data_IF_399362799063
#
_entry.id   IF_399362799063
#
_cell.length_a   1.000
_cell.length_b   1.000
_cell.length_c   1.000
_cell.angle_alpha   90.00
_cell.angle_beta   90.00
_cell.angle_gamma   90.00
#
_symmetry.space_group_name_H-M   'P 1'
#
loop_
_entity.id
_entity.type
_entity.pdbx_description
1 polymer ?
#
# COMPACT_ATOMS: atom_id res chain seq x y z
N UNK A 1 -27.47 -13.17 35.95
CA UNK A 1 -27.12 -13.58 34.81
C UNK A 1 -26.68 -12.69 34.21
N UNK A 2 -27.92 -11.30 33.91
CA UNK A 2 -27.94 -10.71 33.04
C UNK A 2 -25.95 -9.42 32.83
N UNK A 3 -25.72 -9.14 34.60
CA UNK A 3 -24.31 -8.48 34.81
C UNK A 3 -22.85 -9.28 34.01
N UNK A 4 -22.90 -10.62 33.94
CA UNK A 4 -22.01 -11.44 32.95
C UNK A 4 -22.50 -11.62 31.83
N UNK A 5 -23.24 -11.25 30.95
CA UNK A 5 -23.91 -11.29 29.61
C UNK A 5 -23.06 -9.66 29.41
N UNK A 6 -23.30 -8.59 30.13
CA UNK A 6 -22.92 -7.31 29.68
C UNK A 6 -21.34 -7.02 29.75
N UNK A 7 -20.43 -7.68 30.97
CA UNK A 7 -18.95 -7.86 31.50
C UNK A 7 -18.66 -8.90 29.97
N UNK A 8 -19.30 -9.89 29.28
CA UNK A 8 -19.10 -10.41 28.32
C UNK A 8 -18.67 -9.77 26.98
N UNK A 9 -19.85 -9.25 26.76
CA UNK A 9 -19.78 -7.84 25.40
C UNK A 9 -19.06 -7.17 25.76
N UNK A 10 -19.21 -6.65 26.45
CA UNK A 10 -17.80 -5.14 27.13
C UNK A 10 -16.46 -5.92 26.68
N UNK A 11 -16.11 -7.04 26.60
CA UNK A 11 -15.04 -7.34 26.53
C UNK A 11 -14.44 -7.64 25.40
N UNK A 12 -15.84 -8.43 24.33
CA UNK A 12 -16.11 -8.42 22.96
C UNK A 12 -15.61 -7.07 22.45
N UNK A 13 -16.38 -5.99 23.06
CA UNK A 13 -16.31 -4.87 21.94
C UNK A 13 -14.69 -4.22 22.50
N UNK A 14 -13.83 -4.34 23.87
CA UNK A 14 -12.84 -4.34 23.74
C UNK A 14 -12.13 -4.16 23.13
N UNK A 15 -12.08 -5.98 22.44
CA UNK A 15 -10.98 -6.89 22.10
C UNK A 15 -11.29 -6.29 20.50
N UNK A 16 -12.50 -6.27 20.06
CA UNK A 16 -12.96 -5.16 18.86
C UNK A 16 -12.09 -4.04 18.56
N UNK A 17 -12.32 -3.08 19.50
CA UNK A 17 -11.81 -1.91 19.15
C UNK A 17 -10.12 -1.71 19.43
N UNK A 18 -9.27 -2.68 20.51
CA UNK A 18 -7.89 -2.70 20.25
C UNK A 18 -7.75 -3.62 19.38
N UNK A 19 -8.13 -4.14 18.93
CA UNK A 19 -7.58 -5.11 17.37
C UNK A 19 -7.85 -4.00 16.30
N UNK A 20 -8.89 -3.17 15.89
CA UNK A 20 -8.69 -2.03 14.73
C UNK A 20 -7.82 -1.33 14.97
N UNK A 21 -7.30 -0.88 16.43
CA UNK A 21 -6.60 0.73 16.44
C UNK A 21 -5.01 -0.48 16.30
N UNK A 22 -4.37 -1.78 16.44
CA UNK A 22 -3.98 -2.36 15.91
C UNK A 22 -3.41 -2.43 14.84
N UNK A 23 -4.18 -2.89 14.39
CA UNK A 23 -4.44 -3.18 12.42
C UNK A 23 -4.58 -1.55 12.23
N UNK A 24 -4.79 -0.64 12.19
CA UNK A 24 -4.85 0.78 11.53
C UNK A 24 -2.95 1.04 11.32
N UNK A 25 -2.45 1.11 13.46
CA UNK A 25 -1.31 1.09 13.29
C UNK A 25 -0.40 -0.15 12.51
N UNK A 26 -0.74 -1.04 12.58
CA UNK A 26 0.10 -1.94 11.54
C UNK A 26 0.30 -1.14 10.36
N UNK A 27 -0.76 -0.87 10.12
CA UNK A 27 -0.90 -0.48 8.51
C UNK A 27 -0.50 0.81 8.09
N UNK A 28 -0.13 1.49 8.99
CA UNK A 28 0.84 2.94 8.96
C UNK A 28 -0.09 3.84 9.18
N UNK A 29 -1.10 4.03 9.19
CA UNK A 29 -2.64 5.31 8.63
C UNK A 29 -2.12 6.40 9.53
N UNK A 30 -1.72 6.26 11.05
CA UNK A 30 -1.19 7.15 11.94
C UNK A 30 0.12 8.25 11.17
N UNK A 31 0.94 7.20 10.75
CA UNK A 31 2.38 7.95 10.15
C UNK A 31 1.67 8.30 8.43
N UNK A 32 0.84 8.35 7.88
CA UNK A 32 0.74 8.51 6.71
C UNK A 32 1.05 10.54 6.57
N UNK A 33 1.60 10.55 5.49
CA UNK A 33 1.75 12.02 5.31
C UNK A 33 0.03 12.65 4.81
N UNK A 34 0.47 13.78 4.82
CA UNK A 34 -0.79 14.87 4.00
C UNK A 34 -1.16 13.77 2.70
N UNK A 35 -2.25 13.54 1.85
CA UNK A 35 -2.29 13.05 0.68
C UNK A 35 -2.59 14.39 -0.32
N UNK A 36 -1.98 14.41 -1.52
CA UNK A 36 -2.25 14.86 -2.28
C UNK A 36 -3.59 15.38 -3.04
N UNK A 37 -4.35 16.25 -3.87
CA UNK A 37 -5.57 16.27 -4.52
C UNK A 37 -5.81 14.80 -5.43
N UNK A 38 -6.55 14.22 -5.17
CA UNK A 38 -6.72 12.83 -6.31
C UNK A 38 -5.79 11.95 -6.03
N UNK A 39 -5.28 11.89 -4.84
CA UNK A 39 -4.60 11.10 -4.75
C UNK A 39 -5.15 10.07 -3.69
N UNK A 40 -4.27 8.51 -3.55
CA UNK A 40 -5.39 7.23 -2.58
C UNK A 40 -4.03 6.72 -2.47
N UNK A 41 -3.88 5.98 -1.35
CA UNK A 41 -3.86 5.38 -0.21
C UNK A 41 -3.28 3.83 -0.57
N UNK A 42 -2.46 2.49 -0.63
CA UNK A 42 -2.73 1.59 -0.23
C UNK A 42 -1.61 1.04 0.17
N UNK A 43 -2.21 0.55 1.53
CA UNK A 43 -0.75 -0.34 2.79
C UNK A 43 -1.32 -1.96 2.48
N UNK A 44 -0.12 -2.50 2.33
CA UNK A 44 0.25 -4.04 1.98
C UNK A 44 0.16 -4.56 3.18
N UNK A 45 0.08 -6.09 3.06
CA UNK A 45 0.69 -6.70 4.33
C UNK A 45 2.48 -7.23 4.02
N UNK A 46 3.20 -6.56 3.03
CA UNK A 46 4.37 -7.15 2.42
C UNK A 46 5.03 -5.72 3.08
N UNK A 47 4.43 -4.90 3.74
CA UNK A 47 4.86 -3.57 4.70
C UNK A 47 4.91 -2.37 3.17
N UNK A 48 4.77 -2.59 2.08
CA UNK A 48 4.96 -1.56 1.14
C UNK A 48 3.65 -0.74 1.80
N UNK A 49 3.93 0.35 1.67
CA UNK A 49 3.08 1.81 2.05
C UNK A 49 2.83 2.74 0.85
N UNK A 50 1.85 2.91 0.30
CA UNK A 50 2.50 3.85 -1.09
C UNK A 50 1.06 5.04 -1.41
N UNK A 51 1.30 5.65 -1.61
CA UNK A 51 0.37 6.95 -1.76
C UNK A 51 0.78 7.10 -3.24
N UNK A 52 -1.05 6.85 -3.82
CA UNK A 52 -0.89 7.15 -5.55
C UNK A 52 -1.20 7.88 -5.82
N UNK A 53 -0.46 8.61 -6.88
CA UNK A 53 -0.59 10.45 -7.48
C UNK A 53 -0.91 10.13 -9.17
N UNK A 54 -1.90 10.80 -9.37
CA UNK A 54 -1.63 10.88 -11.11
C UNK A 54 -1.94 9.61 -11.55
N UNK A 55 -2.53 8.78 -11.07
CA UNK A 55 -3.17 7.58 -11.42
C UNK A 55 -4.61 7.40 -10.88
N UNK A 56 -5.50 7.03 -12.07
CA UNK A 56 -6.78 7.11 -11.87
C UNK A 56 -6.65 5.67 -10.98
N UNK A 57 -7.94 6.23 -9.59
CA UNK A 57 -8.37 5.73 -8.25
C UNK A 57 -9.33 4.37 -9.12
N UNK A 58 -9.11 3.01 -9.36
CA UNK A 58 -9.74 2.22 -10.05
C UNK A 58 -10.18 1.04 -8.36
N UNK A 59 -9.71 1.11 -7.62
CA UNK A 59 -9.93 0.28 -6.13
C UNK A 59 -11.08 -0.16 -6.12
N UNK A 60 -12.45 0.46 -6.79
CA UNK A 60 -13.68 -0.27 -6.60
C UNK A 60 -13.60 -1.51 -7.65
N UNK A 61 -13.12 -1.67 -8.78
CA UNK A 61 -12.95 -2.66 -10.16
C UNK A 61 -11.60 -3.27 -10.45
N UNK A 62 -10.94 -2.61 -9.38
CA UNK A 62 -9.33 -3.52 -9.70
C UNK A 62 -8.56 -3.95 -8.77
N UNK A 63 -8.10 -5.09 -8.34
CA UNK A 63 -7.67 -5.32 -7.36
C UNK A 63 -6.19 -5.06 -7.78
N UNK A 64 -5.27 -4.29 -6.64
CA UNK A 64 -3.83 -4.01 -6.69
C UNK A 64 -3.13 -4.60 -5.61
N UNK A 65 -1.80 -5.01 -6.09
CA UNK A 65 -0.73 -5.70 -6.12
C UNK A 65 0.54 -4.67 -5.72
N UNK A 66 1.10 -4.82 -4.19
CA UNK A 66 2.13 -4.52 -3.83
C UNK A 66 3.68 -5.16 -4.00
N UNK A 67 5.05 -4.55 -4.44
CA UNK A 67 6.12 -5.47 -4.96
C UNK A 67 7.11 -4.72 -4.04
N UNK A 68 7.07 -4.60 -3.07
CA UNK A 68 8.53 -4.15 -2.18
C UNK A 68 9.66 -4.78 -3.05
N UNK A 69 10.72 -3.68 -3.06
CA UNK A 69 12.27 -4.12 -3.22
C UNK A 69 12.75 -4.08 -2.28
N UNK A 70 14.33 -4.44 -2.34
CA UNK A 70 14.93 -4.92 -0.97
C UNK A 70 15.51 -3.36 -0.76
N UNK A 71 15.04 -2.58 0.60
CA UNK A 71 15.51 -1.29 0.81
C UNK A 71 16.15 -1.35 2.26
N UNK A 72 17.37 -0.77 2.87
CA UNK A 72 17.56 -0.29 4.06
C UNK A 72 16.38 -0.21 5.40
N UNK A 73 16.53 -1.31 5.87
CA UNK A 73 15.46 -1.24 7.49
C UNK A 73 15.01 -0.09 7.72
N UNK A 74 15.27 1.08 7.78
CA UNK A 74 14.83 2.41 8.13
C UNK A 74 13.69 3.23 7.22
N UNK A 75 14.09 2.44 5.68
CA UNK A 75 13.07 2.68 5.09
C UNK A 75 11.93 1.81 4.35
N UNK A 76 11.61 0.57 5.46
CA UNK A 76 10.97 -0.77 5.15
C UNK A 76 9.14 -0.16 5.36
N UNK A 77 9.05 0.72 6.45
CA UNK A 77 8.22 0.95 6.75
C UNK A 77 7.72 2.92 6.65
N UNK A 78 8.30 3.19 6.08
CA UNK A 78 8.71 4.78 5.11
C UNK A 78 7.56 4.51 3.91
N UNK A 79 6.40 5.69 4.23
CA UNK A 79 5.36 5.84 2.92
C UNK A 79 6.24 6.41 1.86
N UNK A 80 5.69 5.62 0.46
CA UNK A 80 6.31 6.10 -0.81
C UNK A 80 5.16 6.86 -1.58
N UNK A 81 5.68 7.68 -2.26
CA UNK A 81 4.71 8.24 -3.37
C UNK A 81 4.94 7.00 -4.78
N UNK A 82 3.90 7.36 -5.39
CA UNK A 82 3.87 5.99 -6.38
C UNK A 82 3.41 6.91 -7.95
N UNK A 83 3.77 7.17 -8.90
CA UNK A 83 3.22 7.51 -9.64
C UNK A 83 3.82 6.43 -10.80
N UNK A 84 3.11 6.86 -12.70
CA UNK A 84 3.19 6.11 -13.60
C UNK A 84 4.60 6.44 -13.46
N UNK A 85 5.64 5.09 -14.60
CA UNK A 85 6.61 5.13 -14.73
C UNK A 85 7.27 6.54 -15.65
N UNK A 86 8.89 6.67 -15.10
CA UNK A 86 9.42 8.00 -15.74
C UNK A 86 9.66 7.16 -17.24
N UNK A 87 10.49 8.07 -18.35
CA UNK A 87 10.80 7.01 -19.47
C UNK A 87 12.25 6.78 -19.35
N UNK A 88 12.87 6.76 -17.97
CA UNK A 88 13.88 6.19 -17.69
C UNK A 88 13.79 4.51 -16.91
N UNK A 89 12.48 4.21 -16.54
CA UNK A 89 12.22 3.47 -16.09
C UNK A 89 11.63 2.25 -16.66
N UNK A 90 10.88 2.82 -17.75
CA UNK A 90 9.98 2.06 -18.90
C UNK A 90 10.87 0.33 -19.16
N UNK A 91 12.12 0.36 -19.61
CA UNK A 91 12.97 -0.79 -19.56
C UNK A 91 13.18 -1.96 -18.01
N UNK A 92 12.88 -1.37 -17.14
CA UNK A 92 12.99 -1.85 -15.98
C UNK A 92 11.47 -2.60 -15.82
N UNK A 93 10.71 -1.83 -15.69
CA UNK A 93 8.82 -2.55 -15.92
C UNK A 93 8.70 -3.11 -16.89
N UNK A 94 9.28 -2.72 -18.29
CA UNK A 94 9.02 -4.11 -19.14
C UNK A 94 9.66 -5.30 -18.50
N UNK A 95 11.36 -5.49 -17.97
CA UNK A 95 12.03 -6.34 -17.71
C UNK A 95 10.84 -7.10 -16.48
N UNK A 96 10.40 -6.40 -15.75
CA UNK A 96 9.86 -6.87 -14.39
C UNK A 96 7.99 -7.75 -14.61
N UNK A 97 7.92 -6.65 -15.55
CA UNK A 97 6.24 -7.64 -16.70
C UNK A 97 6.61 -8.59 -17.67
N UNK A 98 7.99 -8.71 -17.93
CA UNK A 98 8.38 -9.75 -18.91
C UNK A 98 7.97 -11.13 -17.93
N UNK A 99 8.18 -11.54 -17.08
CA UNK A 99 8.14 -12.81 -15.91
C UNK A 99 6.37 -12.74 -15.63
N UNK A 100 5.99 -12.22 -15.86
CA UNK A 100 4.42 -12.10 -14.98
C UNK A 100 2.97 -12.09 -15.98
N UNK A 101 2.72 -12.81 -16.04
CA UNK A 101 1.27 -13.77 -17.17
C UNK A 101 0.49 -14.26 -16.25
N UNK A 102 0.17 -12.76 -15.52
CA UNK A 102 -1.08 -12.95 -15.17
C UNK A 102 -2.11 -12.20 -15.97
N UNK A 103 -3.83 -13.25 -16.57
CA UNK A 103 -4.52 -12.20 -16.96
C UNK A 103 -4.87 -11.07 -16.52
N UNK A 104 -5.25 -9.70 -17.37
CA UNK A 104 -5.54 -8.83 -17.21
C UNK A 104 -4.30 -7.56 -16.49
N UNK A 105 -3.60 -8.19 -16.32
CA UNK A 105 -2.76 -7.79 -15.12
C UNK A 105 -1.82 -6.09 -16.00
N UNK A 106 -2.35 -5.31 -15.13
CA UNK A 106 -1.86 -3.69 -15.67
C UNK A 106 -0.34 -3.66 -14.64
N UNK A 107 0.82 -2.61 -15.10
CA UNK A 107 1.28 -1.89 -14.37
C UNK A 107 0.82 -0.93 -14.50
N UNK A 108 0.79 -0.14 -12.73
CA UNK A 108 0.23 0.73 -12.42
C UNK A 108 0.92 1.72 -12.06
N UNK A 109 2.52 1.97 -11.37
CA UNK A 109 3.13 2.75 -10.88
C UNK A 109 4.57 2.26 -9.91
N UNK A 110 5.23 2.88 -10.00
CA UNK A 110 6.74 3.07 -9.30
C UNK A 110 6.67 3.49 -7.91
N UNK A 111 7.12 3.05 -7.27
CA UNK A 111 6.96 3.64 -5.87
C UNK A 111 8.20 4.32 -5.69
N UNK A 112 8.19 5.15 -5.25
CA UNK A 112 9.70 6.18 -4.53
C UNK A 112 9.89 6.55 -3.38
N UNK A 113 10.66 6.87 -2.75
CA UNK A 113 10.91 7.33 -1.24
C UNK A 113 11.87 8.39 -1.55
N UNK A 114 11.84 9.96 -1.00
CA UNK A 114 12.77 10.64 -1.49
C UNK A 114 13.44 11.07 -0.20
N UNK A 115 14.91 10.48 0.17
CA UNK A 115 15.49 11.08 1.37
C UNK A 115 16.69 11.98 1.46
N UNK A 116 16.67 13.04 1.83
CA UNK A 116 17.16 14.07 1.03
C UNK A 116 17.22 14.14 -0.31
N UNK A 117 18.73 14.42 -0.95
CA UNK A 117 18.79 14.01 -2.17
C UNK A 117 18.39 12.86 -3.34
N UNK A 118 18.53 11.91 -2.12
CA UNK A 118 18.72 10.96 -3.08
C UNK A 118 17.07 9.98 -3.18
N UNK A 119 16.68 9.31 -4.19
CA UNK A 119 15.28 8.76 -4.67
C UNK A 119 15.73 7.50 -4.84
N UNK A 120 15.34 6.77 -3.68
CA UNK A 120 15.11 5.32 -3.61
C UNK A 120 13.43 4.71 -3.93
N UNK A 121 13.70 4.01 -5.05
CA UNK A 121 12.69 2.91 -5.34
C UNK A 121 12.06 1.99 -4.72
N UNK A 122 11.15 2.08 -3.72
CA UNK A 122 10.70 1.34 -2.69
C UNK A 122 9.89 0.01 -3.08
N UNK A 123 9.37 0.33 -4.10
CA UNK A 123 8.27 -0.93 -4.89
C UNK A 123 7.64 -0.42 -6.03
N UNK A 124 6.69 -1.82 -6.32
CA UNK A 124 5.66 -1.39 -7.74
C UNK A 124 4.94 -1.60 -7.54
N UNK A 125 4.35 -1.32 -8.48
CA UNK A 125 2.29 -1.30 -8.13
C UNK A 125 1.87 -2.02 -9.39
N UNK A 126 1.47 -2.88 -9.25
CA UNK A 126 -0.05 -4.21 -10.69
C UNK A 126 -1.05 -3.94 -9.70
N UNK A 127 -2.33 -3.77 -10.83
CA UNK A 127 -3.15 -4.46 -10.99
C UNK A 127 -3.93 -5.23 -11.58
N UNK A 128 -5.12 -6.30 -11.09
CA UNK A 128 -5.89 -6.90 -12.05
C UNK A 128 -6.95 -6.60 -12.00
N UNK A 129 -8.54 -6.91 -12.62
CA UNK A 129 -9.74 -6.68 -12.87
C UNK A 129 -10.49 -7.38 -11.25
N UNK A 130 -11.41 -6.95 -11.08
CA UNK A 130 -11.80 -7.60 -9.95
C UNK A 130 -12.93 -8.91 -10.46
N UNK A 131 -13.27 -9.57 -10.20
CA UNK A 131 -13.65 -10.86 -10.96
C UNK A 131 -15.35 -10.91 -9.83
#
# INVERSE_FOLDING_TARGET
MAKWIGRAIAAVVIAGVGYSVYDAYRAGYFTRPEMPDGAFSLSYRNGLRAIVVDVPNEQEVRRYFGFPTDVPFYLKDAWSFCSAPADEEKEQVAGFMKNREWPGERFEAVCKIKVDDDVVVRGLITSVPKL
#
